data_IF_411028158973
#
_entry.id   IF_411028158973
#
_cell.length_a   1.000
_cell.length_b   1.000
_cell.length_c   1.000
_cell.angle_alpha   90.00
_cell.angle_beta   90.00
_cell.angle_gamma   90.00
#
_symmetry.space_group_name_H-M   'P 1'
#
loop_
_entity.id
_entity.type
_entity.pdbx_description
1 polymer ?
#
# COMPACT_ATOMS: atom_id res chain seq x y z
N UNK A 1 20.81 -14.59 -3.00
CA UNK A 1 20.80 -15.81 -2.40
C UNK A 1 22.15 -15.33 -1.67
N UNK A 2 21.79 -16.03 0.04
CA UNK A 2 22.44 -15.70 1.33
C UNK A 2 24.37 -16.28 0.70
N UNK A 3 24.86 -16.01 1.60
CA UNK A 3 26.31 -16.34 1.17
C UNK A 3 26.76 -17.10 3.41
N UNK A 4 26.19 -18.55 3.07
CA UNK A 4 26.41 -19.01 3.95
C UNK A 4 27.14 -20.29 4.51
N UNK A 5 27.73 -20.31 3.58
CA UNK A 5 29.00 -21.73 3.44
C UNK A 5 29.69 -21.59 4.36
N UNK A 6 30.72 -20.45 4.78
CA UNK A 6 31.13 -20.50 6.33
C UNK A 6 30.29 -21.08 7.53
N UNK A 7 29.17 -20.50 7.68
CA UNK A 7 28.07 -20.84 8.87
C UNK A 7 27.73 -22.63 8.27
N UNK A 8 27.79 -22.91 7.40
CA UNK A 8 27.52 -24.36 6.89
C UNK A 8 28.69 -25.27 7.14
N UNK A 9 29.72 -24.71 6.98
CA UNK A 9 31.02 -25.52 6.88
C UNK A 9 31.32 -25.71 8.78
N UNK A 10 30.80 -24.34 9.84
CA UNK A 10 31.00 -24.51 11.29
C UNK A 10 29.81 -25.28 11.31
N UNK A 11 28.90 -25.85 11.35
CA UNK A 11 27.83 -26.35 11.85
C UNK A 11 26.40 -25.56 12.45
N UNK A 12 26.68 -24.43 11.95
CA UNK A 12 25.97 -23.58 12.48
C UNK A 12 23.92 -23.58 11.58
N UNK A 13 22.62 -23.52 12.07
CA UNK A 13 21.80 -23.64 11.80
C UNK A 13 21.48 -23.03 10.46
N UNK A 14 20.61 -23.55 9.65
CA UNK A 14 20.40 -23.01 8.05
C UNK A 14 18.73 -22.44 8.16
N UNK A 15 17.55 -22.12 7.84
CA UNK A 15 16.94 -22.28 7.29
C UNK A 15 16.80 -22.69 5.69
N UNK A 16 15.42 -23.11 5.71
CA UNK A 16 15.50 -23.99 4.17
C UNK A 16 15.64 -22.98 3.01
N UNK A 17 15.70 -22.09 3.05
CA UNK A 17 16.41 -21.31 1.96
C UNK A 17 17.62 -20.83 2.17
N UNK A 18 18.80 -21.27 2.62
CA UNK A 18 19.99 -21.21 2.92
C UNK A 18 20.38 -19.84 4.11
N UNK A 19 19.65 -19.26 4.48
CA UNK A 19 19.66 -18.32 5.20
C UNK A 19 20.32 -18.49 6.53
N UNK A 20 21.12 -17.88 7.73
CA UNK A 20 21.63 -18.10 8.86
C UNK A 20 20.61 -17.92 9.93
N UNK A 21 20.32 -18.88 10.73
CA UNK A 21 19.02 -18.68 11.60
C UNK A 21 20.22 -17.93 12.87
N UNK A 22 19.03 -16.87 13.18
CA UNK A 22 19.58 -16.07 14.45
C UNK A 22 18.29 -15.73 15.14
N UNK A 23 18.74 -15.56 16.53
CA UNK A 23 17.44 -14.92 17.31
C UNK A 23 17.17 -13.22 17.34
N UNK A 24 16.44 -13.19 18.44
CA UNK A 24 16.10 -11.83 18.20
C UNK A 24 17.30 -10.99 18.80
N UNK A 25 18.33 -11.27 19.35
CA UNK A 25 19.54 -10.66 19.55
C UNK A 25 20.88 -11.06 18.92
N UNK A 26 20.50 -11.35 17.21
CA UNK A 26 21.39 -11.88 16.32
C UNK A 26 22.42 -12.79 16.74
N UNK A 27 22.00 -13.60 17.69
CA UNK A 27 23.10 -14.99 17.81
C UNK A 27 22.83 -15.97 16.85
N UNK A 28 23.42 -16.54 16.29
CA UNK A 28 23.32 -18.01 15.55
C UNK A 28 22.94 -19.29 16.87
N UNK A 29 23.05 -20.46 16.13
CA UNK A 29 22.92 -21.51 17.31
C UNK A 29 24.39 -21.59 17.87
N UNK A 30 25.42 -21.06 17.86
CA UNK A 30 26.41 -20.72 18.78
C UNK A 30 26.16 -19.45 19.42
N UNK A 31 26.33 -19.84 20.95
CA UNK A 31 26.55 -18.59 21.23
C UNK A 31 27.40 -17.21 21.20
N UNK A 32 28.61 -17.16 20.93
CA UNK A 32 29.66 -16.86 20.75
C UNK A 32 29.67 -16.24 19.46
N UNK A 33 28.83 -16.62 18.27
CA UNK A 33 28.63 -16.54 16.95
C UNK A 33 27.39 -15.45 16.83
N UNK A 34 27.41 -14.26 16.04
CA UNK A 34 26.51 -13.31 15.37
C UNK A 34 26.39 -13.39 14.38
N UNK A 35 25.78 -13.23 13.39
CA UNK A 35 25.71 -13.05 12.40
C UNK A 35 24.58 -11.78 12.06
N UNK A 36 24.89 -11.21 10.89
CA UNK A 36 23.86 -10.02 10.12
C UNK A 36 23.82 -9.75 8.69
N UNK A 37 23.27 -8.67 8.36
CA UNK A 37 22.83 -8.67 6.88
C UNK A 37 22.30 -9.74 6.31
N UNK A 38 22.10 -9.44 4.63
CA UNK A 38 21.70 -10.19 3.50
C UNK A 38 21.53 -11.98 3.94
N UNK A 39 22.37 -12.30 4.54
CA UNK A 39 23.01 -13.90 4.87
C UNK A 39 21.81 -14.35 6.01
N UNK A 40 20.85 -13.75 7.47
CA UNK A 40 20.67 -13.91 7.87
C UNK A 40 18.96 -13.84 7.76
N UNK A 41 18.22 -14.92 8.46
CA UNK A 41 16.89 -14.97 8.34
C UNK A 41 15.96 -13.46 9.54
N UNK A 42 15.65 -13.00 9.72
CA UNK A 42 14.59 -11.95 10.52
C UNK A 42 13.60 -12.19 10.97
N UNK A 43 12.83 -11.41 11.12
CA UNK A 43 11.10 -11.12 11.26
C UNK A 43 10.66 -10.29 10.61
N UNK A 44 9.69 -10.52 9.86
CA UNK A 44 8.44 -9.26 9.38
C UNK A 44 7.89 -8.68 10.46
N UNK A 45 7.91 -7.39 10.43
CA UNK A 45 7.44 -6.38 11.52
C UNK A 45 5.77 -6.56 11.79
N UNK A 46 4.76 -7.14 10.77
CA UNK A 46 3.74 -6.75 10.14
C UNK A 46 2.95 -8.20 11.31
N UNK A 47 3.81 -9.93 10.39
CA UNK A 47 3.45 -11.04 10.82
C UNK A 47 4.01 -11.49 12.09
N UNK A 48 5.05 -11.20 12.18
CA UNK A 48 6.27 -11.91 12.80
C UNK A 48 6.94 -12.97 12.48
N UNK A 49 6.51 -13.41 11.40
CA UNK A 49 7.30 -14.59 10.48
C UNK A 49 8.49 -14.19 10.04
N UNK A 50 9.16 -15.51 10.46
CA UNK A 50 10.61 -15.37 9.63
C UNK A 50 10.52 -15.04 8.10
N UNK A 51 11.66 -14.39 7.52
CA UNK A 51 11.72 -13.34 6.47
C UNK A 51 13.55 -13.07 6.10
N UNK A 52 13.58 -12.75 4.74
CA UNK A 52 14.39 -12.05 4.88
C UNK A 52 14.13 -11.00 3.77
N UNK A 53 15.45 -9.97 4.08
CA UNK A 53 14.87 -8.64 2.91
C UNK A 53 16.28 -8.25 3.01
N UNK A 54 17.09 -8.39 1.61
CA UNK A 54 18.75 -8.28 1.75
C UNK A 54 18.80 -6.36 1.35
N UNK A 55 18.43 -5.83 1.86
CA UNK A 55 18.31 -4.11 2.44
C UNK A 55 19.44 -3.82 3.10
N UNK A 56 20.08 -2.61 2.87
CA UNK A 56 21.02 -1.76 3.49
C UNK A 56 20.67 -1.39 5.14
N UNK A 57 19.40 -0.75 5.03
CA UNK A 57 19.45 -0.20 6.43
C UNK A 57 19.02 -1.17 7.10
N UNK A 58 18.10 -2.18 7.23
CA UNK A 58 18.33 -3.14 8.19
C UNK A 58 19.88 -3.90 8.46
N UNK A 59 20.70 -4.29 7.23
CA UNK A 59 22.15 -4.77 7.64
C UNK A 59 22.57 -3.57 8.80
N UNK A 60 22.94 -2.54 8.29
CA UNK A 60 23.42 -1.69 9.33
C UNK A 60 22.78 -1.56 10.87
N UNK A 61 21.53 -1.25 10.82
CA UNK A 61 20.55 -1.31 12.10
C UNK A 61 21.12 -2.74 12.71
N UNK A 62 21.19 -3.84 12.15
CA UNK A 62 21.09 -5.10 13.24
C UNK A 62 22.88 -5.26 12.98
N UNK A 63 24.06 -4.37 12.56
CA UNK A 63 25.10 -4.25 13.11
C UNK A 63 25.40 -3.55 13.91
N UNK A 64 24.28 -2.75 14.35
CA UNK A 64 24.34 -1.75 15.79
C UNK A 64 24.16 -2.30 16.71
N UNK A 65 22.88 -3.22 16.67
CA UNK A 65 22.33 -3.68 17.75
C UNK A 65 23.40 -5.76 18.28
N UNK A 66 23.32 -6.08 17.39
CA UNK A 66 24.77 -7.05 17.42
C UNK A 66 26.11 -6.29 17.97
N UNK A 67 26.27 -4.80 17.84
CA UNK A 67 27.87 -4.20 18.34
C UNK A 67 27.20 -4.43 19.99
N UNK A 68 25.78 -3.49 20.49
CA UNK A 68 25.87 -3.35 21.62
C UNK A 68 25.13 -4.75 22.71
N UNK A 69 24.68 -5.73 22.07
CA UNK A 69 24.81 -7.10 22.60
C UNK A 69 26.17 -7.53 23.04
N UNK A 70 27.11 -7.74 22.13
CA UNK A 70 28.60 -8.07 22.27
C UNK A 70 29.09 -6.69 23.27
N UNK A 71 28.65 -6.07 23.34
CA UNK A 71 29.33 -5.06 24.98
C UNK A 71 28.44 -5.22 25.68
N UNK A 72 27.38 -5.96 26.17
CA UNK A 72 26.86 -6.58 27.03
C UNK A 72 25.23 -5.64 27.62
N UNK A 73 24.96 -4.87 26.59
CA UNK A 73 23.51 -4.32 26.83
C UNK A 73 22.59 -5.18 26.00
N UNK A 74 21.38 -5.26 27.15
CA UNK A 74 20.26 -5.69 26.50
C UNK A 74 19.43 -5.09 25.09
N UNK A 75 19.48 -5.46 24.19
CA UNK A 75 18.88 -5.05 22.88
C UNK A 75 18.55 -6.15 22.07
N UNK A 76 17.82 -5.64 21.09
CA UNK A 76 16.81 -6.40 20.33
C UNK A 76 16.80 -5.72 18.78
N UNK A 77 16.96 -6.67 17.82
CA UNK A 77 16.32 -6.33 16.48
C UNK A 77 14.99 -6.51 16.13
N UNK A 78 14.10 -5.60 16.10
CA UNK A 78 12.89 -5.46 16.33
C UNK A 78 12.25 -6.50 14.81
N UNK A 79 12.53 -6.19 14.19
CA UNK A 79 12.46 -6.99 12.82
C UNK A 79 12.32 -6.30 11.26
N UNK A 80 12.05 -6.68 9.81
CA UNK A 80 11.74 -5.63 9.01
C UNK A 80 10.20 -5.09 8.55
N UNK A 81 10.14 -3.96 7.93
CA UNK A 81 8.68 -4.00 6.89
C UNK A 81 9.14 -4.38 5.49
N UNK A 82 10.47 -4.39 5.00
CA UNK A 82 10.34 -4.26 3.58
C UNK A 82 10.49 -2.80 2.65
N UNK A 83 10.53 -1.49 3.94
CA UNK A 83 10.88 -0.07 2.80
C UNK A 83 11.94 -0.33 1.98
N UNK A 84 11.90 0.23 0.80
CA UNK A 84 12.28 0.04 -0.57
C UNK A 84 12.09 1.17 -1.13
N UNK A 85 13.19 1.93 -2.02
CA UNK A 85 12.59 2.85 -2.88
C UNK A 85 13.68 2.39 -4.28
N UNK A 86 13.11 2.45 -5.52
CA UNK A 86 14.26 2.53 -6.62
C UNK A 86 13.72 3.73 -7.79
N UNK A 87 14.37 4.83 -8.28
CA UNK A 87 14.59 5.25 -9.39
C UNK A 87 14.31 4.46 -10.79
N UNK A 88 12.97 4.99 -11.39
CA UNK A 88 13.06 4.63 -13.18
C UNK A 88 12.89 5.56 -13.74
N UNK A 89 13.70 6.46 -14.68
CA UNK A 89 13.81 7.65 -15.50
C UNK A 89 13.57 8.59 -14.44
N UNK A 90 12.23 9.08 -14.69
CA UNK A 90 11.96 10.15 -14.13
C UNK A 90 11.18 10.40 -12.93
N UNK A 91 10.33 9.08 -12.63
CA UNK A 91 9.87 8.90 -11.27
C UNK A 91 10.22 7.79 -10.43
N UNK A 92 9.97 7.90 -9.23
CA UNK A 92 10.24 7.01 -8.46
C UNK A 92 9.16 6.08 -7.96
N UNK A 93 9.64 4.78 -7.45
CA UNK A 93 8.44 3.83 -7.06
C UNK A 93 9.18 3.37 -5.87
N UNK A 94 8.44 3.68 -4.64
CA UNK A 94 8.68 3.05 -3.21
C UNK A 94 7.51 2.17 -2.28
N UNK A 95 7.64 1.13 -1.79
CA UNK A 95 6.90 0.81 -0.89
C UNK A 95 7.74 0.13 0.37
N UNK A 96 6.58 -0.08 1.39
CA UNK A 96 6.60 -0.45 2.66
C UNK A 96 5.72 -1.02 3.19
N UNK A 97 5.82 -2.34 4.02
CA UNK A 97 5.16 -3.19 4.46
C UNK A 97 4.30 -4.54 3.24
N UNK A 98 3.30 -5.22 3.12
CA UNK A 98 2.52 -6.24 2.35
C UNK A 98 2.33 -5.67 1.52
N UNK A 99 2.41 -6.56 0.12
CA UNK A 99 1.54 -6.05 -1.17
C UNK A 99 0.43 -6.85 -1.21
N UNK A 100 -0.63 -6.60 -2.29
CA UNK A 100 -2.27 -7.82 -2.04
C UNK A 100 -1.84 -8.62 -2.68
N UNK A 101 -0.74 -9.22 -3.60
CA UNK A 101 -0.07 -10.33 -3.99
C UNK A 101 0.47 -11.14 -2.67
N UNK A 102 1.38 -10.54 -1.49
CA UNK A 102 1.57 -11.36 -0.51
C UNK A 102 0.51 -11.38 0.57
N UNK A 103 -0.63 -10.42 0.54
CA UNK A 103 -1.72 -10.41 1.73
C UNK A 103 -3.01 -11.51 0.87
N UNK A 104 -2.93 -11.43 0.18
CA UNK A 104 -4.22 -12.86 -0.65
C UNK A 104 -3.31 -14.07 -0.74
N UNK A 105 -1.89 -14.24 -0.50
CA UNK A 105 -1.32 -15.30 -0.30
C UNK A 105 -1.14 -15.95 0.86
N UNK A 106 -0.96 -15.36 1.90
CA UNK A 106 -1.47 -14.85 3.53
C UNK A 106 -3.04 -15.33 4.22
N UNK A 107 -3.61 -15.22 2.89
CA UNK A 107 -4.86 -15.89 3.24
C UNK A 107 -5.95 -14.37 4.43
N UNK A 108 -4.90 -13.29 4.34
CA UNK A 108 -5.38 -12.18 4.86
C UNK A 108 -6.46 -11.43 4.19
N UNK A 109 -7.52 -10.94 4.84
CA UNK A 109 -8.61 -9.74 4.75
C UNK A 109 -8.03 -8.63 4.79
N UNK A 110 -8.07 -7.30 3.27
CA UNK A 110 -7.51 -6.06 3.22
C UNK A 110 -8.68 -5.27 2.91
N UNK A 111 -9.10 -4.07 2.99
CA UNK A 111 -8.94 -2.84 2.36
C UNK A 111 -7.81 -2.46 1.61
N UNK A 112 -8.21 -1.35 1.17
CA UNK A 112 -7.16 -0.57 -0.12
C UNK A 112 -7.69 0.46 -0.90
N UNK A 113 -7.23 1.52 -0.50
CA UNK A 113 -7.41 2.68 -1.54
C UNK A 113 -6.41 3.16 -2.11
N UNK A 114 -6.71 3.87 -3.49
CA UNK A 114 -5.80 4.57 -4.30
C UNK A 114 -6.19 6.41 -4.14
N UNK A 115 -5.11 7.04 -3.61
CA UNK A 115 -5.13 8.23 -3.86
C UNK A 115 -4.00 9.26 -4.99
N UNK A 116 -4.73 10.22 -5.78
CA UNK A 116 -3.34 10.85 -6.58
C UNK A 116 -3.03 12.24 -6.15
N UNK A 117 -2.75 12.36 -4.63
CA UNK A 117 -2.22 14.06 -4.50
C UNK A 117 -1.26 14.52 -5.11
N UNK A 118 -1.12 15.81 -5.28
CA UNK A 118 0.08 16.11 -5.45
C UNK A 118 1.29 16.32 -4.56
N UNK A 119 2.29 16.48 -4.65
CA UNK A 119 3.42 16.95 -3.41
C UNK A 119 3.27 17.92 -2.62
N UNK A 120 2.90 19.13 -3.72
CA UNK A 120 3.07 20.13 -2.96
C UNK A 120 1.56 21.18 -3.65
N UNK A 121 0.90 21.97 -3.22
CA UNK A 121 -0.62 22.77 -3.79
C UNK A 121 0.42 22.80 -5.37
N UNK A 122 -0.36 22.80 -6.01
CA UNK A 122 -0.44 23.45 -7.45
C UNK A 122 -0.38 24.95 -8.13
N UNK A 123 -0.77 26.01 -7.24
CA UNK A 123 -0.29 27.34 -7.61
C UNK A 123 1.00 26.87 -7.50
N UNK A 124 1.99 26.83 -6.99
CA UNK A 124 3.50 26.36 -6.97
C UNK A 124 4.27 25.95 -7.88
N UNK A 125 4.80 26.52 -8.48
CA UNK A 125 5.91 25.77 -9.37
C UNK A 125 6.09 24.33 -9.21
N UNK A 126 5.70 23.44 -10.49
CA UNK A 126 6.74 22.50 -10.13
C UNK A 126 6.23 21.21 -9.31
N UNK A 127 4.53 21.29 -9.29
CA UNK A 127 3.71 20.48 -8.55
C UNK A 127 3.83 19.07 -9.58
N UNK A 128 3.69 18.03 -9.14
CA UNK A 128 4.29 16.86 -9.50
C UNK A 128 3.24 15.75 -9.11
N UNK A 129 2.41 15.29 -9.62
CA UNK A 129 1.22 14.08 -8.85
C UNK A 129 1.93 12.46 -8.54
N UNK A 130 1.29 12.21 -7.42
CA UNK A 130 2.01 10.82 -7.47
C UNK A 130 0.47 9.72 -7.22
N UNK A 131 0.80 8.58 -7.32
CA UNK A 131 -0.18 7.41 -6.94
C UNK A 131 0.15 7.12 -5.59
N UNK A 132 -0.92 7.22 -4.40
CA UNK A 132 -0.86 6.27 -3.24
C UNK A 132 -1.58 5.22 -3.33
N UNK A 133 -0.90 4.28 -2.85
CA UNK A 133 -1.99 2.99 -2.78
C UNK A 133 -1.57 2.65 -1.51
N UNK A 134 -2.82 2.84 -0.44
CA UNK A 134 -2.74 2.15 1.13
C UNK A 134 -3.29 0.78 0.91
N UNK A 135 -3.16 -0.18 2.16
CA UNK A 135 -3.35 -1.41 2.22
C UNK A 135 -3.60 -1.40 4.00
N UNK A 136 -5.10 -2.08 4.48
CA UNK A 136 -5.15 -1.74 5.86
C UNK A 136 -6.48 -2.78 6.16
N UNK A 137 -6.26 -3.31 7.50
CA UNK A 137 -6.98 -4.27 8.36
C UNK A 137 -8.51 -3.61 8.12
N UNK A 138 -9.79 -4.13 8.54
CA UNK A 138 -11.29 -3.95 9.03
C UNK A 138 -11.16 -2.67 10.44
N UNK A 139 -10.01 -3.51 11.35
CA UNK A 139 -9.87 -2.62 12.42
C UNK A 139 -8.91 -1.23 11.97
N UNK A 140 -8.41 -1.06 10.88
CA UNK A 140 -7.82 0.23 10.66
C UNK A 140 -6.13 0.24 10.64
N UNK A 141 -5.69 -1.13 10.86
CA UNK A 141 -4.32 -1.47 10.91
C UNK A 141 -3.69 -1.46 9.66
N UNK A 142 -2.38 -0.40 9.60
CA UNK A 142 -1.71 0.02 8.89
C UNK A 142 -1.01 -1.55 7.75
N UNK A 143 -1.62 -1.81 6.53
CA UNK A 143 -0.45 -3.01 6.05
C UNK A 143 0.67 -3.11 5.35
N UNK A 144 0.24 -1.96 4.69
CA UNK A 144 1.58 -1.60 3.32
C UNK A 144 1.04 -0.47 2.83
N UNK A 145 1.77 0.39 2.18
CA UNK A 145 2.10 1.46 1.12
C UNK A 145 2.98 0.85 0.01
N UNK A 146 2.39 1.59 -1.38
CA UNK A 146 3.20 1.74 -2.41
C UNK A 146 2.63 2.98 -2.95
N UNK A 147 4.25 4.08 -3.37
CA UNK A 147 3.36 5.19 -4.22
C UNK A 147 4.60 4.92 -5.51
N UNK A 148 3.87 5.87 -6.41
CA UNK A 148 4.66 6.20 -7.97
C UNK A 148 4.16 7.21 -8.28
N UNK A 149 5.38 8.16 -8.45
CA UNK A 149 5.21 9.11 -8.69
C UNK A 149 6.92 10.16 -8.57
N UNK A 150 6.55 11.29 -8.99
CA UNK A 150 7.84 12.54 -9.07
C UNK A 150 8.58 12.41 -7.17
N UNK A 151 8.85 13.74 -7.05
CA UNK A 151 9.19 14.46 -5.84
C UNK A 151 8.15 13.58 -4.60
N UNK A 152 8.88 14.05 -3.81
CA UNK A 152 8.30 12.99 -2.47
C UNK A 152 7.60 12.41 -2.33
N UNK A 153 7.83 10.73 -3.16
CA UNK A 153 7.47 9.94 -2.62
C UNK A 153 8.14 8.87 -1.76
N UNK A 154 9.58 9.32 -1.28
CA UNK A 154 10.13 8.93 -0.70
C UNK A 154 9.51 9.78 1.02
N UNK A 155 9.25 10.95 0.95
CA UNK A 155 8.74 10.94 2.32
C UNK A 155 6.72 10.69 2.52
N UNK A 156 6.15 10.16 1.34
CA UNK A 156 5.17 9.67 2.14
C UNK A 156 5.23 8.27 2.24
N UNK A 157 6.00 7.60 1.96
CA UNK A 157 6.35 6.18 2.17
C UNK A 157 6.94 6.29 3.68
N UNK A 158 7.95 6.84 3.97
CA UNK A 158 8.49 7.19 5.20
C UNK A 158 7.84 7.51 6.24
N UNK A 159 6.71 8.52 6.09
CA UNK A 159 5.99 8.85 7.55
C UNK A 159 4.57 7.43 7.55
N UNK A 160 4.34 6.96 6.33
CA UNK A 160 2.96 6.04 6.16
C UNK A 160 4.24 4.48 6.90
N UNK A 161 5.52 4.13 6.68
CA UNK A 161 6.11 3.27 7.19
C UNK A 161 6.49 3.80 8.78
N UNK A 162 6.44 4.80 9.47
CA UNK A 162 6.99 5.08 10.60
C UNK A 162 5.60 5.01 11.21
N UNK A 163 4.27 5.06 10.93
CA UNK A 163 3.36 5.09 11.72
C UNK A 163 2.62 3.75 11.75
N UNK A 164 2.78 2.90 10.69
CA UNK A 164 2.87 1.17 10.48
C UNK A 164 3.30 0.52 11.66
N UNK A 165 4.95 1.23 11.64
CA UNK A 165 5.75 0.24 12.46
C UNK A 165 5.54 1.23 14.05
N UNK A 166 4.59 2.09 14.32
CA UNK A 166 4.38 2.87 15.58
C UNK A 166 3.19 2.03 15.96
N UNK A 167 2.16 0.95 14.74
CA UNK A 167 0.76 0.47 15.23
C UNK A 167 -0.44 1.90 15.00
N UNK A 168 0.09 2.84 14.46
CA UNK A 168 -0.54 3.50 13.96
C UNK A 168 -1.86 3.17 13.23
N UNK A 169 -3.15 3.69 13.41
CA UNK A 169 -4.43 3.23 12.32
C UNK A 169 -4.13 4.09 11.34
N UNK A 170 -5.08 4.02 10.10
CA UNK A 170 -5.70 4.32 9.05
C UNK A 170 -6.65 5.84 9.66
N UNK A 171 -6.98 5.92 11.00
CA UNK A 171 -7.57 7.25 11.38
C UNK A 171 -6.65 7.79 12.08
N UNK A 172 -5.30 7.80 12.75
CA UNK A 172 -4.50 8.16 13.04
C UNK A 172 -3.50 9.07 12.21
N UNK A 173 -3.56 8.52 10.58
CA UNK A 173 -3.22 9.45 9.56
C UNK A 173 -4.03 10.57 9.35
N UNK A 174 -5.49 10.22 9.42
CA UNK A 174 -5.90 11.52 9.05
C UNK A 174 -5.94 12.61 10.15
N UNK A 175 -5.06 12.51 11.24
CA UNK A 175 -4.74 13.44 12.01
C UNK A 175 -3.32 13.81 12.55
N UNK A 176 -2.56 13.40 11.52
CA UNK A 176 -1.40 13.51 11.52
C UNK A 176 -0.73 15.09 11.21
N UNK A 177 -0.51 15.95 12.21
CA UNK A 177 -0.03 17.16 11.93
C UNK A 177 1.75 16.86 11.28
N UNK A 178 1.66 17.06 9.68
CA UNK A 178 2.55 17.47 8.79
C UNK A 178 3.32 19.23 8.71
N UNK A 179 4.59 19.47 8.38
CA UNK A 179 5.03 20.47 8.45
C UNK A 179 4.45 20.73 6.89
N UNK A 180 4.05 22.54 6.81
CA UNK A 180 3.97 22.79 5.60
C UNK A 180 4.08 24.10 5.47
N UNK A 181 4.42 24.50 4.01
CA UNK A 181 4.66 25.33 3.49
C UNK A 181 4.34 24.81 2.30
N UNK A 182 3.93 26.23 0.74
CA UNK A 182 3.63 25.68 -0.28
C UNK A 182 4.73 24.75 -1.05
N UNK A 183 6.32 25.34 -1.00
CA UNK A 183 7.66 24.58 -1.68
C UNK A 183 7.21 22.79 -1.49
N UNK A 184 7.08 22.58 -0.26
CA UNK A 184 7.35 21.13 0.18
C UNK A 184 6.17 20.58 0.83
N UNK A 185 4.87 20.87 1.04
CA UNK A 185 3.65 20.08 1.29
C UNK A 185 2.58 21.35 1.48
N UNK A 186 1.13 20.08 1.51
CA UNK A 186 -0.23 20.79 1.17
C UNK A 186 -1.03 21.26 2.23
N UNK A 187 -1.98 21.92 2.76
CA UNK A 187 -2.18 21.69 3.97
C UNK A 187 -3.05 20.53 4.75
N UNK A 188 -3.18 19.73 3.91
CA UNK A 188 -3.58 18.11 4.15
C UNK A 188 -2.34 17.08 3.28
N UNK A 189 -1.69 16.55 3.85
CA UNK A 189 -0.74 15.91 3.15
C UNK A 189 -1.34 14.64 2.39
N UNK A 190 -0.33 14.23 1.22
CA UNK A 190 -0.81 13.10 0.84
C UNK A 190 -1.11 11.91 1.71
N UNK A 191 -0.35 11.79 3.00
CA UNK A 191 -0.91 11.06 3.84
C UNK A 191 -1.96 11.28 4.90
N UNK A 192 -2.37 12.19 5.13
CA UNK A 192 -3.49 12.62 5.69
C UNK A 192 -4.85 12.21 4.17
N UNK A 193 -4.63 12.60 3.27
CA UNK A 193 -5.78 12.10 2.12
C UNK A 193 -5.73 10.69 1.57
N UNK A 194 -4.99 10.12 1.58
CA UNK A 194 -4.23 8.54 1.86
C UNK A 194 -5.43 7.84 3.64
N UNK A 195 -5.34 8.64 4.58
CA UNK A 195 -6.00 8.44 5.49
C UNK A 195 -7.64 8.28 5.79
N UNK A 196 -7.78 9.77 5.20
CA UNK A 196 -9.21 10.49 4.55
C UNK A 196 -9.90 9.25 4.27
N UNK A 197 -9.57 9.00 2.90
CA UNK A 197 -9.94 7.50 2.12
C UNK A 197 -10.24 6.53 2.51
N UNK A 198 -9.27 6.03 3.39
CA UNK A 198 -9.34 4.57 4.03
C UNK A 198 -10.32 4.76 5.11
N UNK A 199 -10.38 5.85 5.82
CA UNK A 199 -11.57 5.71 6.97
C UNK A 199 -12.98 6.26 6.54
N UNK A 200 -12.84 6.93 5.27
CA UNK A 200 -14.37 6.72 4.95
C UNK A 200 -14.76 5.41 4.35
N UNK A 201 -14.23 4.47 4.06
CA UNK A 201 -14.29 3.17 3.54
C UNK A 201 -14.59 2.37 4.71
N UNK A 202 -13.98 2.41 5.29
CA UNK A 202 -14.33 2.08 6.69
C UNK A 202 -15.34 2.13 7.54
N UNK A 203 -15.45 3.33 7.31
CA UNK A 203 -16.66 3.87 8.21
C UNK A 203 -18.40 3.52 7.52
N UNK A 204 -17.99 2.71 6.41
CA UNK A 204 -19.14 2.93 5.48
C UNK A 204 -19.51 3.81 4.37
N UNK A 205 -18.99 5.22 4.74
CA UNK A 205 -18.98 6.50 4.11
C UNK A 205 -19.46 6.42 3.00
N UNK A 206 -18.36 5.77 1.66
CA UNK A 206 -18.71 5.02 0.42
C UNK A 206 -18.36 3.82 0.26
N UNK A 207 -18.62 3.18 -0.67
CA UNK A 207 -18.38 1.55 -0.91
C UNK A 207 -17.08 1.83 -2.12
N UNK A 208 -16.56 1.08 -2.34
CA UNK A 208 -15.12 0.87 -3.65
C UNK A 208 -15.07 -0.11 -4.15
N UNK A 209 -15.02 0.17 -5.55
CA UNK A 209 -14.63 -0.64 -6.72
C UNK A 209 -13.34 -0.50 -7.06
N UNK A 210 -12.92 -1.30 -7.84
CA UNK A 210 -11.23 -1.00 -8.33
C UNK A 210 -11.02 -1.72 -9.85
N UNK A 211 -9.89 -0.76 -10.46
CA UNK A 211 -10.13 -0.90 -11.77
C UNK A 211 -9.44 -2.46 -11.67
N UNK A 212 -9.05 -3.35 -11.25
CA UNK A 212 -8.78 -4.58 -11.23
C UNK A 212 -9.49 -5.31 -11.22
N UNK A 213 -11.04 -5.38 -10.73
CA UNK A 213 -12.29 -5.85 -10.86
C UNK A 213 -13.09 -6.19 -12.17
N UNK A 214 -14.00 -7.33 -12.37
CA UNK A 214 -14.85 -6.87 -12.90
C UNK A 214 -16.44 -5.96 -12.68
N UNK A 215 -16.83 -5.41 -13.29
CA UNK A 215 -17.84 -4.44 -13.14
C UNK A 215 -19.11 -5.42 -13.04
N UNK A 216 -20.17 -5.29 -12.32
CA UNK A 216 -21.48 -5.43 -12.47
C UNK A 216 -22.37 -5.60 -13.84
N UNK A 217 -22.61 -6.24 -14.78
CA UNK A 217 -22.97 -6.21 -16.10
C UNK A 217 -23.90 -5.61 -16.06
N UNK A 218 -24.93 -5.12 -15.33
CA UNK A 218 -26.05 -4.24 -14.97
C UNK A 218 -25.65 -2.88 -14.25
N UNK A 219 -24.31 -2.53 -13.81
CA UNK A 219 -24.53 -0.99 -13.46
C UNK A 219 -24.02 -0.17 -14.23
N UNK A 220 -24.75 0.86 -13.47
CA UNK A 220 -24.65 2.14 -14.57
C UNK A 220 -23.27 2.90 -14.32
N UNK A 221 -22.35 2.86 -15.15
CA UNK A 221 -21.01 4.03 -14.94
C UNK A 221 -21.46 5.11 -15.06
N UNK A 222 -21.12 6.13 -14.30
CA UNK A 222 -21.05 7.38 -14.21
C UNK A 222 -20.02 8.06 -13.77
N UNK A 223 -19.72 9.30 -15.39
CA UNK A 223 -18.71 9.66 -15.28
C UNK A 223 -18.77 11.45 -15.02
N UNK A 224 -18.38 11.77 -14.26
CA UNK A 224 -18.68 13.22 -13.13
C UNK A 224 -17.33 14.08 -13.71
N UNK A 225 -16.76 13.90 -14.65
CA UNK A 225 -15.58 15.20 -14.82
C UNK A 225 -16.59 15.81 -15.83
N UNK A 226 -15.86 16.87 -16.54
CA UNK A 226 -16.00 17.42 -17.38
C UNK A 226 -16.33 17.03 -18.87
N UNK A 227 -17.58 17.60 -19.63
CA UNK A 227 -17.22 17.12 -20.82
C UNK A 227 -16.42 16.90 -21.73
N UNK A 228 -15.02 17.90 -21.51
CA UNK A 228 -14.24 17.90 -22.37
C UNK A 228 -13.00 16.90 -22.33
N UNK A 229 -13.08 16.38 -20.63
CA UNK A 229 -12.24 15.32 -20.43
C UNK A 229 -12.75 14.18 -20.54
N UNK A 230 -14.43 13.97 -20.57
CA UNK A 230 -15.03 12.99 -21.11
C UNK A 230 -14.32 12.54 -22.70
N UNK A 231 -14.54 13.64 -23.49
CA UNK A 231 -14.32 13.52 -24.71
C UNK A 231 -13.09 13.16 -25.47
N UNK A 232 -12.31 13.08 -24.25
CA UNK A 232 -10.72 12.67 -24.84
C UNK A 232 -10.34 11.12 -24.29
N UNK A 233 -11.57 10.67 -23.70
CA UNK A 233 -11.46 9.05 -23.43
C UNK A 233 -12.04 9.16 -22.10
N UNK A 234 -13.19 7.97 -22.23
CA UNK A 234 -13.74 7.40 -20.78
C UNK A 234 -13.96 5.82 -20.86
N UNK A 235 -14.44 5.36 -19.57
CA UNK A 235 -14.67 4.06 -19.90
C UNK A 235 -16.21 3.70 -20.73
N UNK A 236 -15.84 2.73 -21.29
CA UNK A 236 -16.68 2.08 -22.79
C UNK A 236 -18.57 2.12 -21.97
N UNK A 237 -19.34 2.46 -21.85
CA UNK A 237 -20.71 2.69 -21.74
C UNK A 237 -20.73 3.42 -20.60
N UNK A 238 -19.81 4.37 -20.15
CA UNK A 238 -20.70 5.49 -18.96
C UNK A 238 -21.22 5.92 -19.49
N UNK A 239 -22.21 7.13 -18.70
CA UNK A 239 -22.92 8.36 -19.05
C UNK A 239 -21.95 9.22 -18.54
N UNK A 240 -21.88 10.69 -19.42
CA UNK A 240 -21.74 11.97 -18.40
C UNK A 240 -22.66 13.07 -17.83
N UNK A 241 -22.23 12.86 -16.34
CA UNK A 241 -22.77 14.23 -15.68
C UNK A 241 -22.40 14.86 -15.00
N UNK A 242 -21.43 15.66 -15.14
CA UNK A 242 -20.30 16.50 -14.65
C UNK A 242 -20.73 17.01 -12.72
N UNK A 243 -20.11 16.59 -12.13
CA UNK A 243 -20.18 16.58 -10.31
C UNK A 243 -21.09 17.94 -9.83
N UNK A 244 -20.97 19.36 -10.87
CA UNK A 244 -21.26 20.00 -10.45
C UNK A 244 -22.81 20.66 -10.97
N UNK A 245 -23.38 19.59 -11.95
CA UNK A 245 -24.61 19.84 -12.16
C UNK A 245 -25.14 18.66 -11.90
N UNK A 246 -24.80 17.44 -11.13
CA UNK A 246 -25.22 16.21 -10.91
C UNK A 246 -26.57 16.47 -9.96
N UNK A 247 -26.56 17.31 -8.95
CA UNK A 247 -28.00 17.45 -8.34
C UNK A 247 -29.37 17.82 -9.45
N UNK A 248 -28.88 18.52 -10.00
CA UNK A 248 -29.91 19.20 -11.34
C UNK A 248 -30.19 17.97 -12.34
N UNK A 249 -29.71 16.74 -12.28
CA UNK A 249 -29.88 16.04 -13.09
C UNK A 249 -30.26 14.42 -12.81
N UNK A 250 -30.83 14.63 -11.48
CA UNK A 250 -31.15 13.11 -10.87
C UNK A 250 -31.87 11.93 -11.58
N UNK A 251 -32.93 12.71 -12.40
CA UNK A 251 -34.13 12.15 -12.50
C UNK A 251 -33.29 11.18 -13.99
N UNK A 252 -32.26 11.51 -14.74
CA UNK A 252 -31.18 10.73 -15.76
C UNK A 252 -30.86 9.50 -15.04
N UNK A 253 -30.55 9.18 -13.57
CA UNK A 253 -29.90 7.84 -13.11
C UNK A 253 -31.03 6.95 -12.47
N UNK A 254 -30.54 5.71 -13.32
CA UNK A 254 -31.11 4.78 -12.70
C UNK A 254 -31.38 4.60 -11.30
N UNK A 255 -32.62 4.34 -10.52
CA UNK A 255 -32.32 3.88 -9.05
C UNK A 255 -32.38 2.44 -8.65
N UNK A 256 -32.79 1.15 -9.85
CA UNK A 256 -33.26 -0.03 -9.63
C UNK A 256 -31.56 -0.47 -9.85
N UNK A 257 -30.49 0.23 -10.24
CA UNK A 257 -29.09 -0.41 -10.34
C UNK A 257 -28.31 0.25 -9.43
N UNK A 258 -26.63 -0.60 -9.36
CA UNK A 258 -25.65 -0.08 -8.74
C UNK A 258 -24.84 1.12 -9.82
N UNK A 259 -25.23 2.33 -9.09
CA UNK A 259 -24.08 3.29 -10.08
C UNK A 259 -22.59 3.23 -9.26
N UNK A 260 -21.63 3.22 -10.23
CA UNK A 260 -20.64 3.08 -10.02
C UNK A 260 -20.01 5.01 -10.22
N UNK A 261 -19.90 5.89 -9.70
CA UNK A 261 -19.00 6.99 -9.81
C UNK A 261 -17.78 6.85 -10.12
N UNK A 262 -17.28 7.69 -11.32
CA UNK A 262 -15.52 7.73 -11.42
C UNK A 262 -15.63 8.87 -11.96
N UNK A 263 -14.29 9.24 -11.53
CA UNK A 263 -13.86 10.93 -12.45
C UNK A 263 -12.35 10.53 -12.46
N UNK A 264 -11.56 12.12 -13.01
CA UNK A 264 -10.26 11.97 -13.17
C UNK A 264 -9.24 10.65 -12.25
N UNK A 265 -9.66 11.06 -11.45
CA UNK A 265 -8.46 10.34 -9.68
C UNK A 265 -9.35 9.89 -8.69
N UNK A 266 -10.63 9.81 -8.49
CA UNK A 266 -11.65 9.28 -7.56
C UNK A 266 -12.14 10.68 -6.66
N UNK A 267 -11.18 11.66 -6.27
CA UNK A 267 -11.82 12.64 -5.35
C UNK A 267 -13.55 13.47 -6.13
N UNK A 268 -13.56 14.04 -6.95
CA UNK A 268 -15.06 14.06 -7.77
C UNK A 268 -16.05 13.04 -7.46
N UNK A 269 -15.37 12.09 -7.96
CA UNK A 269 -15.95 10.90 -7.84
C UNK A 269 -16.55 10.39 -6.55
N UNK A 270 -15.71 10.78 -5.28
CA UNK A 270 -16.15 10.17 -4.06
C UNK A 270 -17.49 11.35 -3.66
N UNK A 271 -17.40 12.84 -4.32
CA UNK A 271 -18.31 13.94 -3.81
C UNK A 271 -19.96 13.44 -4.72
N UNK A 272 -19.43 13.38 -5.78
CA UNK A 272 -20.24 12.18 -6.63
C UNK A 272 -21.40 11.13 -5.75
N UNK A 273 -20.76 10.28 -5.09
CA UNK A 273 -20.89 9.39 -4.37
C UNK A 273 -21.90 10.04 -3.34
N UNK A 274 -21.27 10.42 -2.51
CA UNK A 274 -22.00 11.07 -1.08
C UNK A 274 -23.35 11.81 -1.52
N UNK A 275 -23.17 12.32 -2.81
CA UNK A 275 -24.66 13.15 -3.17
C UNK A 275 -25.70 12.73 -3.40
N UNK A 276 -25.36 11.26 -4.31
CA UNK A 276 -26.84 10.49 -4.69
C UNK A 276 -26.61 9.28 -3.40
N UNK A 277 -25.67 8.72 -2.89
CA UNK A 277 -26.30 8.41 -1.40
C UNK A 277 -27.31 8.90 -0.59
N UNK A 278 -27.34 10.24 -0.32
CA UNK A 278 -28.27 11.06 0.25
C UNK A 278 -29.39 11.40 -0.64
N UNK A 279 -29.55 11.44 -2.09
CA UNK A 279 -30.52 11.25 -2.63
C UNK A 279 -31.12 9.75 -2.72
N UNK A 280 -31.13 8.85 -1.90
CA UNK A 280 -30.99 7.21 -1.64
C UNK A 280 -31.03 6.26 -2.83
N UNK A 281 -29.34 6.32 -3.65
CA UNK A 281 -29.13 5.46 -4.74
C UNK A 281 -28.12 4.57 -4.06
N UNK A 282 -28.09 3.36 -4.90
CA UNK A 282 -26.99 2.19 -4.33
C UNK A 282 -25.61 2.78 -5.09
N UNK A 283 -24.72 3.24 -4.61
CA UNK A 283 -23.26 4.09 -5.03
C UNK A 283 -22.05 2.71 -4.82
N UNK A 284 -20.77 3.39 -5.59
CA UNK A 284 -20.06 2.79 -5.43
C UNK A 284 -18.81 3.69 -6.21
N UNK A 285 -17.58 4.16 -5.44
CA UNK A 285 -16.84 4.97 -6.32
C UNK A 285 -15.56 4.08 -7.17
N UNK A 286 -15.07 4.49 -7.72
CA UNK A 286 -14.10 3.67 -8.58
C UNK A 286 -12.77 4.61 -7.53
N UNK A 287 -11.91 3.92 -7.14
CA UNK A 287 -10.83 4.20 -6.53
C UNK A 287 -9.98 4.48 -7.14
N UNK A 288 -9.16 5.39 -7.23
CA UNK A 288 -8.12 5.88 -8.39
C UNK A 288 -8.87 6.50 -9.52
N UNK A 289 -9.80 6.06 -9.40
CA UNK A 289 -10.47 7.02 -11.07
C UNK A 289 -10.23 6.62 -12.27
N UNK A 290 -10.45 7.53 -13.15
CA UNK A 290 -10.37 7.32 -14.72
C UNK A 290 -9.00 6.85 -15.21
N UNK A 291 -7.85 7.59 -14.20
CA UNK A 291 -6.74 7.32 -14.74
C UNK A 291 -5.49 5.89 -14.08
N UNK A 292 -6.54 5.52 -13.07
CA UNK A 292 -5.94 4.43 -12.47
C UNK A 292 -6.49 3.36 -13.30
N UNK A 293 -7.69 3.42 -13.75
CA UNK A 293 -7.91 2.69 -14.68
C UNK A 293 -7.87 2.42 -16.11
N UNK A 294 -7.34 3.41 -16.84
CA UNK A 294 -6.47 3.51 -18.04
C UNK A 294 -5.16 2.80 -17.94
N UNK A 295 -4.23 2.81 -16.48
CA UNK A 295 -3.21 2.35 -16.48
C UNK A 295 -3.21 1.07 -16.42
N UNK A 296 -4.40 0.01 -15.88
CA UNK A 296 -4.77 -0.80 -15.79
C UNK A 296 -5.05 -1.63 -17.04
N UNK A 297 -6.11 -0.74 -17.98
CA UNK A 297 -5.93 -1.36 -19.19
C UNK A 297 -4.81 -1.42 -20.15
N UNK A 298 -4.14 -0.43 -20.01
CA UNK A 298 -3.00 -0.77 -21.28
C UNK A 298 -1.80 -1.70 -20.49
N UNK A 299 -1.87 -2.25 -18.95
CA UNK A 299 -1.37 -3.15 -18.69
C UNK A 299 -1.47 -4.46 -19.07
N UNK A 300 -3.09 -4.81 -18.65
CA UNK A 300 -4.09 -5.94 -19.49
C UNK A 300 -3.71 -6.00 -20.94
N UNK A 301 -3.91 -5.12 -21.75
CA UNK A 301 -3.23 -5.17 -23.10
C UNK A 301 -1.26 -5.83 -23.11
N UNK A 302 -0.84 -4.71 -22.69
CA UNK A 302 0.10 -5.25 -22.42
C UNK A 302 0.58 -6.94 -22.23
N UNK A 303 0.32 -7.09 -20.99
CA UNK A 303 0.33 -8.64 -20.57
C UNK A 303 -0.53 -9.81 -21.60
N UNK A 304 -1.02 -9.45 -22.17
CA UNK A 304 -1.78 -10.31 -23.13
C UNK A 304 -0.40 -10.78 -24.45
N UNK A 305 0.37 -9.81 -24.77
CA UNK A 305 1.30 -9.86 -25.74
C UNK A 305 2.55 -10.49 -25.32
N UNK A 306 2.67 -10.70 -23.55
CA UNK A 306 3.77 -10.85 -23.34
C UNK A 306 3.80 -12.17 -22.62
N UNK A 307 4.82 -13.11 -23.13
CA UNK A 307 5.15 -15.13 -23.03
C UNK A 307 5.01 -15.13 -21.26
N UNK A 308 3.53 -15.43 -20.82
CA UNK A 308 3.78 -16.24 -19.12
C UNK A 308 5.14 -16.72 -18.96
N UNK A 309 5.48 -15.96 -17.64
CA UNK A 309 6.70 -16.69 -17.23
C UNK A 309 6.10 -17.95 -16.76
N UNK A 310 7.58 -18.99 -17.12
CA UNK A 310 7.16 -20.20 -16.69
C UNK A 310 6.76 -20.75 -15.42
N UNK A 311 5.28 -21.48 -15.24
CA UNK A 311 5.40 -21.23 -13.81
C UNK A 311 6.51 -22.09 -12.57
N UNK A 312 7.16 -21.28 -11.67
CA UNK A 312 7.71 -22.05 -11.02
C UNK A 312 6.92 -22.14 -9.72
N UNK A 313 6.46 -24.14 -9.86
CA UNK A 313 5.72 -24.41 -9.11
C UNK A 313 6.63 -24.31 -7.53
N UNK A 314 6.30 -23.39 -6.72
CA UNK A 314 6.33 -23.27 -5.35
C UNK A 314 5.27 -22.70 -4.95
N UNK A 315 4.61 -23.63 -3.99
CA UNK A 315 3.67 -23.54 -2.81
C UNK A 315 4.42 -23.10 -2.16
N UNK A 316 3.43 -22.22 -1.42
CA UNK A 316 3.75 -21.13 0.01
C UNK A 316 2.94 -21.97 0.91
N UNK A 317 2.32 -22.92 1.31
CA UNK A 317 1.33 -23.64 2.22
C UNK A 317 2.67 -23.94 3.40
N UNK A 318 2.61 -23.46 4.36
CA UNK A 318 3.03 -23.60 5.74
C UNK A 318 2.06 -23.71 6.49
N UNK A 319 1.47 -24.95 7.00
CA UNK A 319 0.15 -24.89 7.57
C UNK A 319 0.33 -24.12 9.11
N UNK A 320 -1.13 -23.10 9.38
CA UNK A 320 -1.09 -22.63 10.53
C UNK A 320 -1.49 -23.25 11.81
N UNK A 321 -0.32 -23.48 12.55
CA UNK A 321 -0.10 -23.91 13.93
C UNK A 321 -0.46 -22.68 14.92
N UNK A 322 -2.14 -22.75 15.30
CA UNK A 322 -2.49 -22.17 16.48
C UNK A 322 -1.45 -22.18 17.48
N UNK A 323 -1.10 -20.72 18.33
CA UNK A 323 -0.60 -20.85 19.34
C UNK A 323 0.14 -20.29 20.35
N UNK A 324 -0.29 -19.17 21.07
CA UNK A 324 0.44 -18.36 22.28
C UNK A 324 1.30 -16.84 21.66
N UNK A 325 0.59 -15.78 22.04
CA UNK A 325 1.22 -14.39 22.72
C UNK A 325 0.18 -14.36 23.59
N UNK A 326 0.90 -14.05 24.97
CA UNK A 326 0.43 -13.06 25.66
C UNK A 326 0.69 -11.49 25.72
N UNK A 327 -0.74 -11.01 25.96
CA UNK A 327 -0.59 -9.38 25.75
C UNK A 327 0.36 -8.71 26.38
N UNK A 328 1.27 -7.65 25.89
CA UNK A 328 1.76 -6.60 26.75
C UNK A 328 0.67 -5.88 27.29
N UNK A 329 0.42 -5.73 28.33
CA UNK A 329 -0.30 -4.77 29.36
C UNK A 329 0.82 -3.82 29.91
N UNK A 330 0.19 -2.58 29.90
CA UNK A 330 0.66 -1.27 30.27
C UNK A 330 1.48 -1.21 31.84
#
# INVERSE_FOLDING_TARGET
>A
RPRSELAAAAGLTLGPRGHILVDRQLRTSDPDIFAVGDAVQVWDRLSGEPTAVPLAGPANRQGRTAANIVAGRDDQFPGVCGSAIVKVFNVAAAQSGWSEKRLRAAGLEYGKVYVHPFQHPTYYPGAQQMCVKLLYRKDGAILGVQTVGGEGVDVVVNVIATAMQGGMSVYDLEQLELVYSPQWGSAKHAVNIAGFAAANHLRGDVALVYPDETFPENAFLLDVRTPEEYSVGHIPGAVNIPVDSLSENLDAIPRDRLIITYCAVGLRGYVAARKLMLAGFQVSNLSGGFKLWSWVQVLREASADVPQPVQDTFSWALRAGSEAFPGRES
#
